data_IF_590143060837
#
_entry.id   IF_590143060837
#
_cell.length_a   1.000
_cell.length_b   1.000
_cell.length_c   1.000
_cell.angle_alpha   90.00
_cell.angle_beta   90.00
_cell.angle_gamma   90.00
#
_symmetry.space_group_name_H-M   'P 1'
#
loop_
_entity.id
_entity.type
_entity.pdbx_description
1 polymer ?
#
# COMPACT_ATOMS: atom_id res chain seq x y z
N UNK A 1 10.22 -29.22 -10.91
CA UNK A 1 9.41 -28.58 -9.67
C UNK A 1 8.54 -27.35 -10.68
N UNK A 2 7.67 -26.79 -11.45
CA UNK A 2 8.01 -25.25 -11.63
C UNK A 2 8.43 -24.10 -10.80
N UNK A 3 9.17 -23.60 -11.29
CA UNK A 3 9.67 -22.51 -10.19
C UNK A 3 8.70 -21.34 -9.59
N UNK A 4 8.73 -20.91 -8.05
CA UNK A 4 7.64 -20.55 -7.30
C UNK A 4 7.65 -19.12 -7.61
N UNK A 5 6.60 -18.75 -8.11
CA UNK A 5 6.07 -17.23 -8.71
C UNK A 5 6.60 -16.26 -7.35
N UNK A 6 7.96 -15.70 -7.32
CA UNK A 6 8.01 -14.48 -6.36
C UNK A 6 7.67 -12.81 -6.68
N UNK A 7 6.79 -12.64 -6.15
CA UNK A 7 6.38 -11.26 -5.84
C UNK A 7 6.61 -10.12 -4.80
N UNK A 8 7.09 -8.99 -5.35
CA UNK A 8 6.85 -7.79 -4.36
C UNK A 8 6.26 -6.65 -4.63
N UNK A 9 5.39 -6.61 -3.19
CA UNK A 9 4.47 -5.50 -3.25
C UNK A 9 5.20 -4.05 -2.35
N UNK A 10 5.59 -3.38 -2.87
CA UNK A 10 6.42 -1.92 -2.57
C UNK A 10 5.71 -0.98 -1.90
N UNK A 11 5.33 -0.88 -0.74
CA UNK A 11 4.54 -0.13 0.07
C UNK A 11 3.85 -0.55 1.11
N UNK A 12 3.63 -1.05 2.43
CA UNK A 12 2.98 -1.03 3.26
C UNK A 12 1.48 -0.62 3.81
N UNK A 13 1.36 0.45 2.88
CA UNK A 13 0.13 0.73 3.08
C UNK A 13 -1.55 -0.09 2.38
N UNK A 14 -2.60 0.04 2.84
CA UNK A 14 -3.77 -0.40 2.24
C UNK A 14 -3.98 -0.87 1.23
N UNK A 15 -3.20 -0.04 -0.14
CA UNK A 15 -3.52 -0.73 -1.13
C UNK A 15 -2.37 -1.61 -1.63
N UNK A 16 -1.58 -1.60 -0.64
CA UNK A 16 -0.24 -2.71 -0.58
C UNK A 16 -0.35 -3.91 -0.11
N UNK A 17 -1.10 -4.03 0.84
CA UNK A 17 -2.06 -5.34 1.71
C UNK A 17 -2.77 -5.82 0.97
N UNK A 18 -4.27 -5.01 0.85
CA UNK A 18 -4.76 -5.34 -0.29
C UNK A 18 -4.50 -6.02 -1.70
N UNK A 19 -3.53 -5.47 -2.37
CA UNK A 19 -2.87 -6.31 -3.59
C UNK A 19 -2.06 -7.39 -3.33
N UNK A 20 -1.47 -7.66 -2.02
CA UNK A 20 -1.20 -8.72 -1.78
C UNK A 20 -1.83 -10.24 -1.40
N UNK A 21 -2.70 -9.70 -0.43
CA UNK A 21 -4.11 -10.39 -0.38
C UNK A 21 -4.80 -11.13 -1.50
N UNK A 22 -5.21 -9.93 -2.44
CA UNK A 22 -6.02 -10.87 -3.69
C UNK A 22 -4.83 -11.22 -4.44
N UNK A 23 -3.29 -11.02 -4.58
CA UNK A 23 -2.59 -11.54 -5.34
C UNK A 23 -2.49 -13.03 -4.43
N UNK A 24 -2.33 -13.23 -3.52
CA UNK A 24 -1.88 -14.85 -2.87
C UNK A 24 -3.21 -15.67 -2.94
N UNK A 25 -4.90 -14.90 -2.76
CA UNK A 25 -5.80 -15.36 -2.94
C UNK A 25 -6.14 -16.22 -4.88
N UNK A 26 -5.09 -15.48 -5.67
CA UNK A 26 -5.26 -16.06 -7.23
C UNK A 26 -3.88 -16.71 -7.09
N UNK A 27 -3.14 -16.59 -6.91
CA UNK A 27 -1.62 -17.32 -6.56
C UNK A 27 -1.34 -17.91 -5.63
N UNK A 28 -2.21 -18.60 -4.91
CA UNK A 28 -1.89 -19.47 -3.44
C UNK A 28 -0.55 -20.31 -3.48
N UNK A 29 0.22 -20.24 -4.58
CA UNK A 29 1.39 -21.28 -4.36
C UNK A 29 2.72 -19.87 -4.79
N UNK A 30 2.66 -18.65 -5.22
CA UNK A 30 3.41 -17.30 -5.28
C UNK A 30 4.00 -17.29 -3.59
N UNK A 31 5.41 -16.88 -3.70
CA UNK A 31 5.88 -16.16 -2.45
C UNK A 31 5.51 -14.84 -2.82
N UNK A 32 4.84 -14.24 -1.82
CA UNK A 32 4.56 -12.95 -1.99
C UNK A 32 4.71 -11.59 -0.48
N UNK A 33 5.69 -10.90 -0.86
CA UNK A 33 6.49 -9.77 0.70
C UNK A 33 6.03 -8.59 -0.05
N UNK A 34 5.42 -7.84 0.87
CA UNK A 34 5.38 -6.60 1.38
C UNK A 34 6.68 -6.24 1.87
N UNK A 35 6.98 -4.96 1.08
CA UNK A 35 8.12 -4.09 1.74
C UNK A 35 7.91 -2.83 2.25
N UNK A 36 7.80 -2.50 2.96
CA UNK A 36 7.98 -0.70 3.83
C UNK A 36 8.99 -0.10 3.90
N UNK A 37 9.32 0.96 3.77
CA UNK A 37 10.52 1.64 4.06
C UNK A 37 10.27 2.42 5.72
N UNK A 38 9.37 2.30 6.42
CA UNK A 38 9.20 2.73 7.88
C UNK A 38 9.17 1.61 8.91
N UNK A 39 9.28 1.09 10.14
CA UNK A 39 9.07 0.39 11.05
C UNK A 39 7.90 -0.23 11.12
N UNK A 40 6.82 0.89 10.70
CA UNK A 40 5.47 0.51 10.80
C UNK A 40 4.54 0.57 9.02
N UNK A 41 3.56 -0.60 9.36
CA UNK A 41 2.50 -0.48 8.32
C UNK A 41 1.91 -0.08 8.55
N UNK A 42 0.25 0.42 7.15
CA UNK A 42 -0.81 0.87 7.37
C UNK A 42 -0.48 2.06 8.27
N UNK A 43 0.27 2.92 8.66
CA UNK A 43 0.52 3.98 9.35
C UNK A 43 -0.66 5.29 8.92
N UNK A 44 -0.69 5.65 7.58
CA UNK A 44 -1.81 6.40 6.55
C UNK A 44 -3.04 5.98 7.36
N UNK A 45 -3.24 4.54 7.18
CA UNK A 45 -4.60 4.28 7.60
C UNK A 45 -5.04 4.09 8.98
N UNK A 46 -4.15 4.33 10.14
CA UNK A 46 -4.51 4.47 11.59
C UNK A 46 -4.58 6.01 11.74
N UNK A 47 -4.25 6.97 10.55
CA UNK A 47 -4.45 8.50 11.11
C UNK A 47 -5.91 8.90 10.54
N UNK A 48 -6.04 8.31 9.61
CA UNK A 48 -6.95 8.69 8.48
C UNK A 48 -8.67 8.70 8.99
N UNK A 49 -9.74 9.97 8.97
CA UNK A 49 -10.91 10.32 9.08
C UNK A 49 -10.55 10.34 10.45
N UNK A 50 -9.62 10.44 11.29
CA UNK A 50 -9.51 11.15 12.73
C UNK A 50 -8.92 9.93 13.71
N UNK A 51 -8.61 8.88 12.95
CA UNK A 51 -8.18 8.12 13.94
C UNK A 51 -9.26 6.21 13.51
N UNK A 52 -10.39 7.18 13.23
CA UNK A 52 -11.30 6.02 12.82
C UNK A 52 -11.16 5.10 11.39
N UNK A 53 -10.56 5.84 10.34
CA UNK A 53 -10.86 4.92 9.23
C UNK A 53 -11.76 5.43 8.00
N UNK A 54 -11.89 6.76 7.81
CA UNK A 54 -12.99 6.86 6.51
C UNK A 54 -12.40 5.66 5.15
N UNK A 55 -13.19 4.63 4.86
CA UNK A 55 -12.39 3.61 4.27
C UNK A 55 -12.99 3.56 2.93
N UNK A 56 -14.04 4.59 2.64
CA UNK A 56 -14.40 4.75 1.26
C UNK A 56 -15.94 5.71 1.66
N UNK A 57 -16.50 5.90 0.20
CA UNK A 57 -17.72 6.55 0.34
C UNK A 57 -18.73 5.80 -0.14
N UNK A 58 -19.93 5.86 -0.12
CA UNK A 58 -20.87 5.13 -0.69
C UNK A 58 -21.46 5.41 -2.05
N UNK A 59 -21.01 6.83 -2.37
CA UNK A 59 -21.20 7.35 -3.90
C UNK A 59 -22.52 7.65 -4.40
N UNK A 60 -23.60 7.39 -3.17
CA UNK A 60 -25.29 7.00 -3.90
C UNK A 60 -25.59 8.67 -4.28
N UNK A 61 -24.86 9.98 -3.90
CA UNK A 61 -25.09 11.43 -4.00
C UNK A 61 -24.34 11.46 -5.62
N UNK A 62 -23.34 10.92 -5.88
CA UNK A 62 -22.33 11.07 -6.96
C UNK A 62 -22.68 10.38 -8.49
N UNK A 63 -23.68 11.60 -8.83
CA UNK A 63 -24.38 10.85 -10.44
C UNK A 63 -23.43 10.98 -11.22
N UNK A 64 -22.73 11.64 -11.81
CA UNK A 64 -21.23 11.71 -12.61
C UNK A 64 -19.68 11.40 -11.51
N UNK A 65 -19.23 10.49 -11.73
CA UNK A 65 -17.86 10.10 -11.53
C UNK A 65 -16.81 11.62 -11.70
N UNK A 66 -16.81 12.29 -12.30
CA UNK A 66 -16.22 13.58 -12.83
C UNK A 66 -16.43 14.05 -11.70
N UNK A 67 -17.21 14.49 -10.52
CA UNK A 67 -17.44 15.24 -9.79
C UNK A 67 -16.71 14.75 -8.19
N UNK A 68 -16.13 13.81 -8.25
CA UNK A 68 -15.34 13.18 -7.09
C UNK A 68 -14.11 12.78 -7.77
N UNK A 69 -13.79 12.80 -9.13
CA UNK A 69 -12.31 12.59 -9.65
C UNK A 69 -12.36 13.49 -10.99
N UNK A 70 -11.92 14.40 -10.47
CA UNK A 70 -12.16 15.68 -11.87
C UNK A 70 -10.87 15.36 -13.08
N UNK A 71 -9.82 14.27 -12.61
CA UNK A 71 -9.10 13.93 -12.85
C UNK A 71 -8.68 12.31 -13.35
N UNK A 72 -8.83 11.22 -14.24
CA UNK A 72 -8.85 10.14 -14.13
C UNK A 72 -10.35 9.33 -14.20
N UNK A 73 -11.74 10.20 -14.37
CA UNK A 73 -12.65 9.97 -13.96
C UNK A 73 -13.28 8.53 -15.03
N UNK A 74 -12.55 8.74 -16.26
CA UNK A 74 -12.93 7.74 -17.43
C UNK A 74 -12.26 6.74 -16.81
N UNK A 75 -11.01 6.58 -16.09
CA UNK A 75 -10.57 5.20 -15.90
C UNK A 75 -11.03 5.08 -14.81
N UNK A 76 -11.23 5.62 -13.37
CA UNK A 76 -12.12 5.40 -12.52
C UNK A 76 -13.48 4.69 -13.23
N UNK A 77 -14.07 4.97 -13.93
CA UNK A 77 -15.40 4.68 -14.59
C UNK A 77 -15.11 2.62 -15.50
N UNK A 78 -13.83 2.71 -15.61
CA UNK A 78 -13.41 1.51 -15.96
C UNK A 78 -13.28 0.79 -14.74
N UNK A 79 -12.44 0.88 -14.05
CA UNK A 79 -12.29 0.00 -12.60
C UNK A 79 -13.37 0.02 -12.12
N UNK A 80 -14.38 0.81 -11.12
CA UNK A 80 -15.86 0.65 -10.56
C UNK A 80 -16.24 -0.55 -11.42
N UNK A 81 -16.16 -0.73 -12.44
CA UNK A 81 -16.76 -2.07 -13.26
C UNK A 81 -15.90 -3.41 -12.45
N UNK A 82 -15.20 -3.32 -12.16
CA UNK A 82 -14.09 -4.76 -10.89
C UNK A 82 -14.55 -4.51 -9.66
N UNK A 83 -13.85 -3.13 -9.38
CA UNK A 83 -14.16 -3.10 -8.02
C UNK A 83 -14.36 -2.08 -7.89
N UNK A 84 -15.97 -1.91 -7.39
CA UNK A 84 -16.32 -0.19 -6.33
C UNK A 84 -16.18 -0.30 -5.50
N UNK A 85 -16.98 0.80 -4.45
CA UNK A 85 -17.37 0.50 -3.20
C UNK A 85 -17.84 -0.40 -2.18
N UNK A 86 -19.03 -0.77 -2.70
CA UNK A 86 -19.95 -2.20 -2.51
C UNK A 86 -18.98 -3.07 -2.43
N UNK A 87 -17.92 -3.60 -3.95
CA UNK A 87 -17.02 -4.32 -3.52
C UNK A 87 -16.10 -4.08 -2.00
N UNK A 88 -15.64 -2.92 -2.17
CA UNK A 88 -15.04 -2.91 -0.85
C UNK A 88 -15.59 -3.01 0.51
N UNK A 89 -16.70 -2.55 0.88
CA UNK A 89 -17.78 -2.66 1.65
C UNK A 89 -17.96 -4.18 1.79
N UNK A 90 -18.67 -5.17 1.14
CA UNK A 90 -18.76 -6.33 1.41
C UNK A 90 -17.39 -6.77 1.73
N UNK A 91 -16.16 -6.83 1.01
CA UNK A 91 -14.85 -7.43 1.71
C UNK A 91 -14.66 -7.16 3.03
N UNK A 92 -14.94 -6.19 3.16
CA UNK A 92 -14.41 -5.78 4.80
C UNK A 92 -15.42 -6.81 5.67
N UNK A 93 -16.71 -6.59 5.31
CA UNK A 93 -17.82 -7.32 6.02
C UNK A 93 -17.22 -8.74 6.21
N UNK A 94 -17.17 -9.16 4.94
CA UNK A 94 -16.64 -10.76 4.66
C UNK A 94 -15.47 -11.29 5.28
N UNK A 95 -14.68 -10.18 5.89
CA UNK A 95 -13.33 -10.33 6.54
C UNK A 95 -13.58 -10.07 8.19
N UNK A 96 -15.13 -9.93 8.53
CA UNK A 96 -15.19 -9.91 9.66
C UNK A 96 -15.22 -8.17 10.15
N UNK A 97 -15.12 -7.32 9.62
CA UNK A 97 -14.99 -5.68 10.00
C UNK A 97 -16.73 -5.75 10.05
N UNK A 98 -17.41 -5.29 10.44
CA UNK A 98 -18.29 -4.34 10.24
C UNK A 98 -18.33 -3.48 9.83
N UNK A 99 -19.19 -2.68 8.92
CA UNK A 99 -19.35 -1.08 8.89
C UNK A 99 -20.45 -0.66 8.90
N UNK A 100 -20.12 0.56 8.92
CA UNK A 100 -21.37 1.91 8.93
C UNK A 100 -21.01 3.01 7.73
N UNK A 101 -22.64 3.24 7.45
CA UNK A 101 -22.53 4.70 6.01
C UNK A 101 -22.78 5.74 6.83
N UNK A 102 -22.01 6.72 7.33
CA UNK A 102 -22.86 8.11 8.07
C UNK A 102 -23.37 8.73 6.79
N UNK A 103 -24.06 10.05 7.11
CA UNK A 103 -25.19 11.00 6.74
C UNK A 103 -24.29 11.26 5.38
N UNK A 104 -22.87 11.64 5.83
CA UNK A 104 -22.45 12.29 4.21
C UNK A 104 -21.95 11.30 3.74
N UNK A 105 -22.24 10.58 3.92
CA UNK A 105 -22.18 9.02 2.62
C UNK A 105 -20.75 8.58 2.62
N UNK A 106 -19.61 8.83 4.11
CA UNK A 106 -18.77 8.39 4.50
C UNK A 106 -18.79 6.88 5.01
N UNK A 107 -17.85 6.13 5.15
CA UNK A 107 -17.95 4.67 5.09
C UNK A 107 -17.09 4.84 6.21
N UNK A 108 -17.16 3.91 7.76
CA UNK A 108 -16.04 3.64 8.38
C UNK A 108 -16.47 2.38 9.18
N UNK A 109 -15.24 1.80 10.24
CA UNK A 109 -15.92 0.66 10.88
C UNK A 109 -16.86 1.01 11.93
N UNK A 110 -17.65 0.20 12.24
CA UNK A 110 -18.69 0.31 13.31
C UNK A 110 -17.86 0.58 14.55
N UNK A 111 -16.89 0.12 14.98
CA UNK A 111 -16.12 0.14 16.02
C UNK A 111 -15.89 1.66 15.76
N UNK A 112 -16.00 2.18 15.10
CA UNK A 112 -15.06 3.83 15.28
C UNK A 112 -13.54 4.22 15.06
N UNK A 113 -13.25 2.66 14.82
CA UNK A 113 -11.49 2.75 15.17
C UNK A 113 -10.56 1.83 14.10
N UNK A 114 -10.01 2.70 13.51
CA UNK A 114 -8.38 2.39 12.43
C UNK A 114 -8.17 1.13 12.76
N UNK A 115 -8.24 0.62 14.13
CA UNK A 115 -7.36 -0.34 13.99
C UNK A 115 -8.07 -1.95 13.62
N UNK A 116 -9.68 -1.76 13.58
CA UNK A 116 -10.38 -2.72 12.96
C UNK A 116 -10.08 -3.12 11.70
N UNK A 117 -9.39 -2.08 10.80
CA UNK A 117 -9.23 -1.93 9.39
C UNK A 117 -7.72 -2.85 9.43
N UNK A 118 -7.18 -1.94 10.12
CA UNK A 118 -5.64 -2.30 10.35
C UNK A 118 -5.30 -4.62 10.42
N UNK A 119 -6.14 -4.32 11.50
CA UNK A 119 -6.58 -5.55 11.83
C UNK A 119 -6.81 -6.67 11.25
N UNK A 120 -7.90 -6.48 10.57
CA UNK A 120 -8.48 -7.21 9.31
C UNK A 120 -6.97 -7.28 8.33
N UNK A 121 -6.55 -6.29 7.64
CA UNK A 121 -5.12 -6.51 6.86
C UNK A 121 -4.34 -7.19 7.28
N UNK A 122 -3.89 -6.73 8.10
CA UNK A 122 -2.52 -7.68 8.88
C UNK A 122 -2.93 -9.23 8.71
N UNK A 123 -4.31 -9.07 9.63
CA UNK A 123 -4.34 -10.87 10.33
C UNK A 123 -4.71 -11.32 8.70
N UNK A 124 -5.33 -10.91 7.59
CA UNK A 124 -5.66 -11.51 6.59
C UNK A 124 -4.54 -12.11 5.78
N UNK A 125 -3.48 -11.47 5.73
CA UNK A 125 -2.60 -11.08 4.86
C UNK A 125 -1.19 -12.21 5.81
N UNK A 126 -1.29 -12.30 7.02
CA UNK A 126 -0.50 -12.99 7.23
C UNK A 126 -0.83 -14.40 7.74
N UNK A 127 -2.61 -14.90 7.76
CA UNK A 127 -2.86 -16.56 7.61
C UNK A 127 -2.72 -16.37 6.26
N UNK A 128 -2.56 -15.93 4.80
CA UNK A 128 -2.63 -16.13 3.95
C UNK A 128 -1.04 -16.51 3.62
N UNK A 129 -0.26 -16.39 4.69
CA UNK A 129 1.80 -16.37 4.45
C UNK A 129 2.16 -15.65 3.90
N UNK A 130 1.15 -14.28 3.43
CA UNK A 130 2.25 -13.23 2.71
C UNK A 130 3.46 -12.84 4.39
N UNK A 131 4.57 -12.45 3.40
CA UNK A 131 5.57 -11.68 4.42
C UNK A 131 6.00 -10.68 4.27
N UNK A 132 6.25 -9.64 5.40
CA UNK A 132 5.65 -8.09 5.44
C UNK A 132 7.51 -8.19 5.94
N UNK A 133 7.90 -7.47 5.58
CA UNK A 133 8.96 -6.78 5.90
C UNK A 133 9.66 -5.16 5.85
N UNK A 134 9.34 -4.57 7.02
CA UNK A 134 9.87 -3.20 7.60
C UNK A 134 10.96 -2.85 7.16
N UNK A 135 11.30 -1.56 7.32
CA UNK A 135 13.20 -0.53 7.16
C UNK A 135 13.15 -1.03 5.70
N UNK A 136 13.01 -1.54 4.94
CA UNK A 136 13.50 -2.02 3.46
C UNK A 136 12.27 -0.74 2.59
N UNK A 137 13.22 0.46 1.81
CA UNK A 137 13.02 1.07 1.63
C UNK A 137 13.97 1.03 0.06
N UNK A 138 12.78 1.19 -1.17
CA UNK A 138 13.26 0.76 -2.62
C UNK A 138 13.94 1.80 -3.34
N UNK A 139 15.01 1.70 -3.69
CA UNK A 139 16.02 2.89 -4.19
C UNK A 139 16.34 2.81 -5.53
N UNK A 140 16.24 1.26 -6.49
CA UNK A 140 16.26 1.05 -7.46
C UNK A 140 15.28 -0.23 -7.68
N UNK A 141 14.94 -0.32 -9.16
CA UNK A 141 14.58 -1.56 -10.25
C UNK A 141 15.55 -1.66 -11.11
N UNK A 142 16.14 -2.57 -11.44
CA UNK A 142 16.43 -3.30 -12.81
C UNK A 142 15.82 -4.37 -13.43
N UNK A 143 15.44 -4.18 -14.93
CA UNK A 143 14.94 -5.05 -15.84
C UNK A 143 16.57 -6.59 -15.58
N UNK A 144 16.51 -7.51 -15.45
CA UNK A 144 17.32 -8.85 -16.07
C UNK A 144 16.68 -9.10 -17.11
N UNK A 145 17.91 -10.42 -17.70
CA UNK A 145 18.32 -10.94 -18.88
C UNK A 145 16.78 -11.97 -19.07
N UNK A 146 16.79 -12.26 -17.92
CA UNK A 146 15.79 -13.35 -17.67
C UNK A 146 14.17 -13.21 -17.27
N UNK A 147 13.94 -11.51 -17.40
CA UNK A 147 12.51 -10.88 -17.43
C UNK A 147 12.46 -10.88 -16.03
N UNK A 148 13.22 -11.27 -15.03
CA UNK A 148 13.36 -10.51 -14.00
C UNK A 148 13.44 -9.14 -13.29
N UNK A 149 12.91 -8.66 -11.94
CA UNK A 149 13.39 -7.02 -11.54
C UNK A 149 13.71 -7.79 -10.52
N UNK A 150 15.24 -7.09 -10.49
CA UNK A 150 16.38 -6.80 -9.66
C UNK A 150 15.70 -5.37 -8.65
N UNK A 151 15.32 -5.40 -7.51
CA UNK A 151 15.30 -4.84 -6.79
C UNK A 151 16.22 -4.62 -5.38
N UNK A 152 16.70 -2.81 -5.38
CA UNK A 152 17.69 -2.36 -4.59
C UNK A 152 17.06 -1.97 -3.58
N UNK A 153 17.21 -2.38 -2.29
CA UNK A 153 16.98 -2.17 -1.01
C UNK A 153 17.79 -1.27 0.35
N UNK A 154 17.30 -0.25 0.59
CA UNK A 154 18.15 0.46 1.71
C UNK A 154 17.88 0.06 2.77
N UNK A 155 18.12 -0.49 3.88
CA UNK A 155 17.77 -1.47 5.26
C UNK A 155 18.32 -0.66 6.09
N UNK A 156 17.20 0.08 6.90
CA UNK A 156 17.60 0.02 7.92
C UNK A 156 17.58 -0.48 9.62
N UNK A 157 18.40 -0.59 10.06
CA UNK A 157 18.34 -1.47 10.97
C UNK A 157 17.70 -0.61 12.01
N UNK A 158 16.49 -1.15 12.92
CA UNK A 158 15.53 -0.45 13.79
C UNK A 158 16.65 -0.83 15.23
N UNK A 159 16.87 0.16 16.26
CA UNK A 159 17.26 1.08 16.91
C UNK A 159 16.62 -0.46 18.02
N UNK A 160 17.68 -1.55 18.28
CA UNK A 160 17.81 -2.43 18.87
C UNK A 160 17.51 -1.29 20.71
N UNK A 161 16.75 -2.17 21.56
CA UNK A 161 16.86 -1.40 22.89
C UNK A 161 17.82 -2.29 23.38
N UNK A 162 19.26 -2.06 23.12
CA UNK A 162 20.38 -1.90 23.86
C UNK A 162 20.68 -0.53 25.02
N UNK A 163 20.46 -0.86 25.86
CA UNK A 163 20.26 -0.06 27.66
C UNK A 163 21.85 0.36 27.57
N UNK A 164 22.22 1.29 27.01
CA UNK A 164 23.96 1.92 27.41
C UNK A 164 25.34 1.52 26.55
N UNK A 165 25.20 2.58 25.81
CA UNK A 165 26.21 3.23 24.96
C UNK A 165 26.10 4.57 24.84
N UNK A 166 26.11 5.85 24.97
CA UNK A 166 26.68 7.09 24.03
C UNK A 166 27.69 7.06 23.28
N UNK A 167 27.00 6.81 22.24
CA UNK A 167 28.18 7.19 20.79
C UNK A 167 27.24 7.47 19.76
N UNK A 168 27.11 8.65 18.65
CA UNK A 168 26.19 9.05 17.82
C UNK A 168 27.11 8.17 16.31
N UNK A 169 26.17 6.70 17.01
CA UNK A 169 26.55 6.06 15.60
C UNK A 169 25.63 6.35 14.62
N UNK A 170 25.39 7.01 13.20
CA UNK A 170 25.01 6.70 11.98
C UNK A 170 24.02 6.05 11.99
N UNK A 171 22.73 5.79 11.66
CA UNK A 171 22.73 3.61 11.26
C UNK A 171 23.22 3.35 10.19
N UNK A 172 23.85 2.21 10.16
CA UNK A 172 24.29 1.98 9.21
C UNK A 172 23.23 1.14 8.73
N UNK A 173 22.78 1.89 7.06
CA UNK A 173 22.09 1.39 6.27
C UNK A 173 22.78 0.24 5.02
N UNK A 174 22.27 -0.84 4.97
CA UNK A 174 22.44 -1.86 4.34
C UNK A 174 22.00 -1.95 2.82
N UNK A 175 22.35 -1.94 1.71
CA UNK A 175 21.91 -1.97 0.26
C UNK A 175 21.70 -3.83 -0.03
N UNK A 176 20.81 -3.87 0.33
CA UNK A 176 20.05 -5.73 0.16
C UNK A 176 19.42 -5.41 -1.63
N UNK A 177 19.95 -6.70 -2.41
CA UNK A 177 19.67 -6.67 -4.02
C UNK A 177 19.04 -7.97 -4.07
N UNK A 178 17.32 -7.85 -4.35
CA UNK A 178 16.40 -9.31 -4.55
C UNK A 178 15.60 -9.29 -5.43
N UNK A 179 15.91 -10.33 -6.00
CA UNK A 179 14.97 -10.37 -7.86
C UNK A 179 13.67 -11.09 -7.25
N UNK A 180 12.85 -10.62 -8.00
CA UNK A 180 11.50 -10.75 -8.36
C UNK A 180 10.91 -11.01 -9.37
N UNK A 181 9.85 -11.87 -9.85
CA UNK A 181 9.20 -12.26 -11.12
C UNK A 181 8.06 -11.28 -11.82
N UNK A 182 7.68 -10.54 -10.50
CA UNK A 182 6.98 -8.90 -10.47
C UNK A 182 6.75 -8.42 -9.42
N UNK A 183 6.30 -7.41 -9.81
CA UNK A 183 6.59 -5.98 -8.74
C UNK A 183 5.67 -5.40 -9.04
N UNK A 184 4.66 -4.96 -7.77
CA UNK A 184 3.42 -4.11 -7.77
C UNK A 184 3.94 -2.62 -6.63
N UNK A 185 3.98 -1.81 -7.32
CA UNK A 185 3.91 -0.28 -6.52
C UNK A 185 3.02 0.45 -6.04
N UNK A 186 2.92 -0.06 -4.83
CA UNK A 186 1.99 0.79 -4.17
C UNK A 186 2.38 1.86 -2.59
N UNK A 187 3.17 2.76 -3.41
CA UNK A 187 3.64 3.31 -2.07
C UNK A 187 3.15 4.77 -1.74
N UNK A 188 1.91 5.11 -2.96
CA UNK A 188 1.02 6.39 -2.56
C UNK A 188 1.90 7.22 -3.79
N UNK A 189 0.76 8.30 -3.35
CA UNK A 189 1.38 10.10 -3.83
C UNK A 189 2.72 10.37 -2.82
N UNK A 190 3.52 11.46 -3.71
CA UNK A 190 4.26 11.77 -2.97
C UNK A 190 4.52 13.36 -3.63
N UNK A 191 5.07 14.07 -2.96
CA UNK A 191 4.95 15.74 -3.08
C UNK A 191 5.78 16.40 -4.09
N UNK A 192 6.98 15.34 -3.95
CA UNK A 192 8.20 15.59 -4.35
C UNK A 192 8.03 14.62 -5.51
N UNK A 193 8.79 15.25 -7.06
CA UNK A 193 8.95 14.21 -7.94
C UNK A 193 9.76 13.37 -8.06
N UNK A 194 10.92 13.23 -7.62
CA UNK A 194 12.64 13.21 -7.24
C UNK A 194 11.87 11.64 -6.55
N UNK A 195 10.72 11.38 -5.81
CA UNK A 195 10.35 10.28 -5.33
C UNK A 195 9.85 8.78 -5.97
N UNK A 196 9.79 9.36 -7.09
CA UNK A 196 9.19 8.30 -8.80
C UNK A 196 10.12 8.25 -9.47
N UNK A 197 11.56 8.68 -9.08
CA UNK A 197 12.76 8.76 -9.72
C UNK A 197 12.84 7.06 -10.51
N UNK A 198 12.30 6.02 -9.59
CA UNK A 198 12.60 4.34 -10.04
C UNK A 198 11.59 4.05 -11.02
N UNK A 199 10.29 4.66 -11.06
CA UNK A 199 9.49 5.03 -11.82
C UNK A 199 9.98 5.65 -13.38
N UNK A 200 10.55 6.38 -13.38
CA UNK A 200 11.46 7.30 -14.64
C UNK A 200 12.05 6.73 -15.13
N UNK A 201 13.01 5.91 -14.19
CA UNK A 201 14.31 5.15 -14.62
C UNK A 201 13.47 3.84 -15.70
N UNK A 202 12.38 3.40 -15.57
CA UNK A 202 11.63 2.17 -15.99
C UNK A 202 11.00 2.77 -17.83
N UNK A 203 11.22 4.09 -17.75
CA UNK A 203 10.59 4.75 -18.63
C UNK A 203 9.01 5.50 -18.87
N UNK A 204 8.58 5.51 -17.31
CA UNK A 204 7.40 6.13 -17.21
C UNK A 204 7.53 7.85 -17.04
N UNK A 205 6.96 8.64 -18.26
CA UNK A 205 6.45 9.76 -17.72
C UNK A 205 5.51 10.54 -16.63
N UNK A 206 6.10 11.62 -15.72
CA UNK A 206 5.68 11.66 -14.49
C UNK A 206 5.38 12.83 -14.63
N UNK A 207 4.45 13.62 -13.93
CA UNK A 207 3.93 14.80 -14.14
C UNK A 207 4.25 15.41 -12.94
N UNK A 208 4.31 16.28 -12.99
CA UNK A 208 4.72 17.13 -11.69
C UNK A 208 3.50 16.54 -10.89
N UNK A 209 3.74 16.31 -9.46
CA UNK A 209 2.86 16.49 -8.39
C UNK A 209 1.91 17.53 -7.76
N UNK A 210 0.41 18.32 -7.82
CA UNK A 210 0.32 19.21 -7.76
C UNK A 210 -0.86 18.66 -6.60
N UNK A 211 -0.54 19.79 -5.47
CA UNK A 211 -1.83 19.62 -4.30
C UNK A 211 -3.14 19.24 -4.42
N UNK A 212 -3.86 18.64 -4.22
CA UNK A 212 -5.32 18.73 -4.37
C UNK A 212 -6.15 18.78 -3.77
N UNK A 213 -5.73 18.85 -2.70
CA UNK A 213 -6.33 19.13 -1.24
C UNK A 213 -6.01 20.07 0.05
N UNK A 214 -5.98 21.33 0.30
CA UNK A 214 -5.82 22.25 1.39
C UNK A 214 -6.44 21.78 2.88
N UNK A 215 -5.77 22.40 3.74
CA UNK A 215 -6.41 22.58 4.85
C UNK A 215 -5.98 23.87 5.07
N UNK A 216 -7.20 24.59 5.34
CA UNK A 216 -7.24 26.17 6.17
C UNK A 216 -6.98 26.20 7.34
N UNK A 217 -6.51 26.42 7.83
CA UNK A 217 -6.00 27.21 9.39
C UNK A 217 -6.64 28.66 9.32
#
# INVERSE_FOLDING_TARGET
MPQSLHIAIIGGGAAGFFAAIEAKRNFPHADITIFEKNSKVLAKVEITGGGRCNLTNSFEEISDLKQAYPRGHKLMKRLFKRFDYQHAFDWFEENGVPLVTQEDQCVFPQSQDSHSIIDCLVNTAKRLGVKIQCNHQLTAITELEDERLLLDFKVSKGKGNLSGASSASHPVSEIRQIAFHRVAITTGGHPKIENFKHLSDLGHAIEQPIPSLFTFN
#
